data_IF_172822321124
#
_entry.id   IF_172822321124
#
_cell.length_a   1.000
_cell.length_b   1.000
_cell.length_c   1.000
_cell.angle_alpha   90.00
_cell.angle_beta   90.00
_cell.angle_gamma   90.00
#
_symmetry.space_group_name_H-M   'P 1'
#
loop_
_entity.id
_entity.type
_entity.pdbx_description
1 polymer ?
#
# COMPACT_ATOMS: atom_id res chain seq x y z
N UNK A 1 12.51 -2.43 -18.07
CA UNK A 1 10.89 -1.95 -17.46
C UNK A 1 11.44 -1.37 -16.25
N UNK A 2 10.76 -0.26 -15.86
CA UNK A 2 10.98 0.37 -14.58
C UNK A 2 10.73 -0.23 -13.56
N UNK A 3 11.10 -1.29 -12.46
CA UNK A 3 10.61 -1.73 -11.13
C UNK A 3 9.63 -1.21 -10.68
N UNK A 4 9.89 0.41 -10.16
CA UNK A 4 8.36 1.57 -9.81
C UNK A 4 7.46 1.34 -10.72
N UNK A 5 7.63 1.31 -12.14
CA UNK A 5 6.29 1.52 -12.68
C UNK A 5 5.63 0.35 -12.79
N UNK A 6 6.21 -1.10 -12.62
CA UNK A 6 5.78 -2.73 -12.21
C UNK A 6 5.04 -2.38 -10.62
N UNK A 7 5.63 -1.62 -9.99
CA UNK A 7 4.97 -2.07 -8.23
C UNK A 7 3.34 -0.75 -8.70
N UNK A 8 3.61 0.18 -8.98
CA UNK A 8 2.44 1.45 -9.34
C UNK A 8 1.75 0.32 -10.12
N UNK A 9 1.67 0.35 -10.96
CA UNK A 9 0.54 -0.76 -11.25
C UNK A 9 -0.27 -2.03 -10.88
N UNK A 10 0.71 -2.54 -9.82
CA UNK A 10 0.45 -3.93 -8.99
C UNK A 10 -0.14 -3.06 -8.02
N UNK A 11 -0.13 -1.87 -7.35
CA UNK A 11 -0.67 -1.46 -5.95
C UNK A 11 -1.18 -0.39 -6.27
N UNK A 12 -1.91 0.65 -6.72
CA UNK A 12 -2.77 1.55 -7.45
C UNK A 12 -3.88 0.96 -7.34
N UNK A 13 -4.57 0.10 -8.22
CA UNK A 13 -5.79 -0.46 -8.54
C UNK A 13 -5.92 -1.08 -6.76
N UNK A 14 -5.25 -1.88 -6.29
CA UNK A 14 -5.68 -2.61 -4.80
C UNK A 14 -5.66 -0.96 -3.92
N UNK A 15 -4.93 -0.08 -3.70
CA UNK A 15 -4.94 0.86 -2.84
C UNK A 15 -7.06 1.80 -3.27
N UNK A 16 -6.89 2.11 -4.76
CA UNK A 16 -8.53 2.54 -4.86
C UNK A 16 -9.07 1.98 -4.42
N UNK A 17 -9.21 0.69 -4.89
CA UNK A 17 -10.20 -0.11 -4.79
C UNK A 17 -10.70 -0.07 -2.68
N UNK A 18 -9.36 0.19 -2.14
CA UNK A 18 -9.88 -0.04 -0.76
C UNK A 18 -10.16 1.71 -0.44
N UNK A 19 -9.51 2.77 -0.89
CA UNK A 19 -10.31 3.96 -0.91
C UNK A 19 -11.39 4.08 -1.19
N UNK A 20 -11.75 3.78 -2.14
CA UNK A 20 -13.54 3.55 -2.53
C UNK A 20 -14.39 2.86 -1.65
N UNK A 21 -14.34 1.58 -1.20
CA UNK A 21 -14.79 0.91 0.13
C UNK A 21 -14.65 1.80 1.29
N UNK A 22 -14.00 2.11 1.38
CA UNK A 22 -13.78 3.19 3.01
C UNK A 22 -14.65 4.31 2.85
N UNK A 23 -14.63 4.77 1.93
CA UNK A 23 -15.56 6.08 1.50
C UNK A 23 -16.51 5.56 1.75
N UNK A 24 -17.27 4.33 1.10
CA UNK A 24 -18.71 3.57 0.78
C UNK A 24 -18.69 3.52 2.50
N UNK A 25 -17.88 2.33 3.36
CA UNK A 25 -18.65 2.45 4.46
C UNK A 25 -17.93 3.67 5.50
N UNK A 26 -18.01 4.58 5.21
CA UNK A 26 -18.28 6.09 5.90
C UNK A 26 -16.86 6.60 6.50
N UNK A 27 -15.96 5.44 6.32
CA UNK A 27 -14.33 6.09 7.20
C UNK A 27 -13.45 6.86 6.11
N UNK A 28 -13.69 8.16 6.16
CA UNK A 28 -12.97 8.92 5.43
C UNK A 28 -11.83 9.59 6.24
N UNK A 29 -11.48 9.05 6.93
CA UNK A 29 -10.17 9.20 7.82
C UNK A 29 -8.92 8.36 7.21
N UNK A 30 -9.93 7.04 7.33
CA UNK A 30 -8.69 6.03 6.54
C UNK A 30 -8.88 6.29 5.31
N UNK A 31 -9.43 6.61 4.61
CA UNK A 31 -9.76 6.94 3.40
C UNK A 31 -8.27 7.71 3.02
N UNK A 32 -8.91 8.44 3.35
CA UNK A 32 -7.45 10.17 3.69
C UNK A 32 -5.87 9.72 3.35
N UNK A 33 -5.64 8.76 4.30
CA UNK A 33 -4.49 8.36 4.83
C UNK A 33 -4.25 7.65 4.05
N UNK A 34 -4.93 6.59 3.06
CA UNK A 34 -4.66 5.68 1.66
C UNK A 34 -4.61 6.48 0.69
N UNK A 35 -5.04 7.45 0.78
CA UNK A 35 -4.72 8.64 -0.44
C UNK A 35 -3.52 9.14 -0.38
N UNK A 36 -3.31 9.84 0.85
CA UNK A 36 -1.69 10.01 0.99
C UNK A 36 -1.00 9.16 0.61
N UNK A 37 -0.63 7.70 1.00
CA UNK A 37 0.05 6.59 0.18
C UNK A 37 -0.47 6.88 -1.05
N UNK A 38 -0.77 6.84 -2.02
CA UNK A 38 -1.28 6.41 -3.19
C UNK A 38 -0.57 7.86 -4.10
N UNK A 39 -0.41 9.20 -3.13
CA UNK A 39 0.28 10.28 -3.48
C UNK A 39 1.79 10.18 -3.68
N UNK A 40 2.15 9.20 -2.44
CA UNK A 40 3.54 8.69 -2.14
C UNK A 40 4.09 8.11 -3.22
N UNK A 41 3.39 7.23 -3.44
CA UNK A 41 3.86 6.07 -4.40
C UNK A 41 3.82 6.56 -6.09
N UNK A 42 3.20 7.70 -6.26
CA UNK A 42 3.34 8.19 -7.80
C UNK A 42 4.63 9.40 -7.70
N UNK A 43 4.37 9.27 -6.27
CA UNK A 43 5.86 10.78 -5.95
C UNK A 43 7.08 9.85 -6.17
N UNK A 44 7.35 8.66 -5.92
CA UNK A 44 8.30 7.60 -5.78
C UNK A 44 9.58 7.58 -7.17
N UNK A 45 10.97 7.93 -6.87
CA UNK A 45 11.20 7.87 -8.23
C UNK A 45 12.27 6.43 -8.03
N UNK A 46 12.59 6.49 -6.85
CA UNK A 46 13.84 5.48 -6.57
C UNK A 46 13.36 4.20 -5.60
N UNK A 47 13.69 3.11 -5.51
CA UNK A 47 13.39 1.72 -4.85
C UNK A 47 13.23 2.06 -3.06
N UNK A 48 14.54 3.16 -2.92
CA UNK A 48 14.34 3.26 -1.49
C UNK A 48 13.01 4.20 -0.91
N UNK A 49 12.68 4.90 -2.10
CA UNK A 49 11.02 5.78 -1.68
C UNK A 49 10.17 4.52 -1.24
N UNK A 50 9.90 3.77 -2.27
CA UNK A 50 9.02 2.82 -2.11
C UNK A 50 9.21 1.50 -0.91
N UNK A 51 10.58 1.65 -0.58
CA UNK A 51 10.87 0.82 0.81
C UNK A 51 10.54 1.76 2.22
N UNK A 52 10.65 2.79 1.90
CA UNK A 52 10.06 4.04 2.54
C UNK A 52 9.01 3.70 2.94
N UNK A 53 7.96 4.00 1.74
CA UNK A 53 6.55 4.22 2.04
C UNK A 53 5.84 2.66 2.75
N UNK A 54 6.28 1.20 1.74
CA UNK A 54 5.92 0.19 2.72
C UNK A 54 6.38 0.68 4.30
N UNK A 55 7.70 0.55 4.77
CA UNK A 55 8.14 0.67 6.04
C UNK A 55 7.50 1.87 6.87
N UNK A 56 7.48 2.77 6.90
CA UNK A 56 7.08 3.99 7.24
C UNK A 56 5.06 3.95 7.32
N UNK A 57 4.73 3.89 6.23
CA UNK A 57 3.14 4.12 5.98
C UNK A 57 2.70 3.36 6.22
N UNK A 58 2.94 1.86 5.56
CA UNK A 58 2.11 0.45 5.37
C UNK A 58 2.31 -0.18 6.92
N UNK A 59 3.79 0.42 7.63
CA UNK A 59 3.71 -0.64 9.51
C UNK A 59 2.73 -0.46 9.95
N UNK A 60 3.01 -0.68 11.11
CA UNK A 60 2.32 -0.99 12.10
C UNK A 60 1.53 0.13 13.21
N UNK A 61 1.67 0.81 12.68
CA UNK A 61 1.50 2.76 12.96
C UNK A 61 0.75 3.44 12.61
N UNK A 62 -0.07 2.76 11.09
CA UNK A 62 -1.36 3.22 10.32
C UNK A 62 -2.08 2.78 10.98
N UNK A 63 -3.42 3.01 10.26
CA UNK A 63 -4.76 2.92 10.73
C UNK A 63 -5.09 1.39 10.18
N UNK A 64 -3.82 0.67 10.46
CA UNK A 64 -3.95 -0.87 10.98
C UNK A 64 -4.20 -0.93 12.73
N UNK A 65 -4.08 0.44 12.83
CA UNK A 65 -4.90 0.59 14.90
C UNK A 65 -6.58 0.94 14.54
N UNK A 66 -6.80 0.83 13.65
CA UNK A 66 -7.98 0.87 13.61
C UNK A 66 -9.10 -0.29 12.44
N UNK A 67 -7.87 -0.78 12.03
CA UNK A 67 -8.25 -1.90 10.84
C UNK A 67 -9.23 -2.59 12.01
N UNK A 68 -9.39 -2.92 13.01
CA UNK A 68 -10.71 -3.69 13.56
C UNK A 68 -12.17 -3.03 13.23
N UNK A 69 -12.07 -2.26 13.36
CA UNK A 69 -13.11 -1.45 12.69
C UNK A 69 -13.54 -1.50 11.33
N UNK A 70 -12.43 -1.75 10.79
CA UNK A 70 -13.26 -2.27 9.07
C UNK A 70 -14.37 -2.72 9.13
N UNK A 71 -14.80 -2.80 7.87
CA UNK A 71 -15.82 -4.09 7.27
C UNK A 71 -15.12 -4.73 6.69
N UNK A 72 -15.82 -6.37 6.94
CA UNK A 72 -15.01 -7.70 6.19
C UNK A 72 -14.30 -7.30 4.93
N UNK A 73 -15.24 -6.38 4.16
CA UNK A 73 -14.88 -6.47 2.46
C UNK A 73 -13.35 -5.47 2.60
N UNK A 74 -13.67 -3.97 3.39
CA UNK A 74 -12.58 -3.15 3.76
C UNK A 74 -11.28 -3.91 3.78
N UNK A 75 -11.63 -4.76 4.98
CA UNK A 75 -10.53 -5.62 5.67
C UNK A 75 -9.93 -6.51 4.94
N UNK A 76 -10.75 -7.24 4.10
CA UNK A 76 -10.04 -8.42 3.09
C UNK A 76 -9.20 -7.38 1.89
N UNK A 77 -10.02 -6.07 1.24
CA UNK A 77 -9.26 -5.30 0.56
C UNK A 77 -7.60 -4.84 1.19
N UNK A 78 -7.59 -4.29 2.50
CA UNK A 78 -6.43 -4.17 3.07
C UNK A 78 -5.37 -5.29 2.86
N UNK A 79 -6.02 -6.80 3.44
CA UNK A 79 -4.89 -7.24 3.75
C UNK A 79 -4.24 -8.23 2.23
N UNK A 80 -5.11 -8.20 0.95
CA UNK A 80 -5.05 -8.15 -0.41
C UNK A 80 -3.68 -7.12 -0.48
N UNK A 81 -4.07 -5.71 -0.64
CA UNK A 81 -2.97 -4.77 -1.03
C UNK A 81 -1.40 -5.12 0.42
N UNK A 82 -1.61 -5.51 1.32
CA UNK A 82 -0.05 -5.48 2.25
C UNK A 82 0.47 -7.01 1.61
N UNK A 83 -0.42 -7.79 1.30
CA UNK A 83 0.13 -9.29 0.91
C UNK A 83 0.77 -8.69 -0.65
N UNK A 84 0.36 -7.87 -1.18
CA UNK A 84 0.77 -7.75 -3.01
C UNK A 84 1.68 -6.65 -2.10
N UNK A 85 2.30 -5.51 -1.27
CA UNK A 85 3.37 -4.63 -0.71
C UNK A 85 4.17 -5.41 0.06
N UNK A 86 3.95 -6.81 0.32
CA UNK A 86 5.36 -7.67 1.17
C UNK A 86 5.62 -8.42 -0.31
N UNK A 87 4.57 -9.32 -0.81
CA UNK A 87 5.37 -9.48 -2.57
C UNK A 87 6.20 -8.99 -2.96
N UNK A 88 5.67 -7.39 -3.20
CA UNK A 88 6.40 -6.48 -4.09
C UNK A 88 7.98 -6.29 -3.22
N UNK A 89 7.96 -6.17 -2.01
CA UNK A 89 9.11 -5.60 -1.22
C UNK A 89 9.91 -6.92 -1.25
N UNK A 90 9.74 -7.69 -1.39
CA UNK A 90 10.65 -9.08 -1.33
C UNK A 90 11.05 -9.22 -2.52
N UNK A 91 10.59 -9.06 -3.62
CA UNK A 91 10.72 -8.88 -5.11
C UNK A 91 12.20 -7.72 -5.14
N UNK A 92 12.53 -6.84 -4.94
CA UNK A 92 13.23 -5.58 -4.51
C UNK A 92 14.22 -6.21 -3.64
N UNK A 93 14.11 -6.57 -2.39
CA UNK A 93 15.17 -7.67 -1.19
C UNK A 93 16.37 -8.43 -2.39
N UNK A 94 15.24 -9.32 -2.99
CA UNK A 94 15.75 -10.58 -3.94
C UNK A 94 16.58 -10.20 -4.87
N UNK A 95 16.17 -8.98 -5.62
CA UNK A 95 16.96 -8.49 -6.58
C UNK A 95 18.59 -7.79 -6.60
N UNK A 96 18.47 -7.02 -5.39
CA UNK A 96 19.41 -6.70 -4.29
C UNK A 96 20.77 -7.63 -3.98
N UNK A 97 20.87 -8.99 -4.07
CA UNK A 97 21.51 -9.96 -4.13
C UNK A 97 22.28 -10.35 -5.42
N UNK A 98 24.03 -9.31 -5.28
CA UNK A 98 24.85 -10.01 -5.91
C UNK A 98 25.48 -10.95 -5.56
N UNK A 99 25.79 -12.13 -5.98
CA UNK A 99 26.78 -13.29 -5.60
C UNK A 99 28.12 -12.16 -5.57
#
# INVERSE_FOLDING_TARGET
>A
MNAIANVRSQLMPLLDALIVQLDSDGDAESADWFRHIGAALEAAREEEDLLMIFLERLGPTGPMANAADFSPLARLRLDRLLAQAQAVAFAFSAEGDPH
#
